data_IF_395881442276
#
_entry.id   IF_395881442276
#
_cell.length_a   1.000
_cell.length_b   1.000
_cell.length_c   1.000
_cell.angle_alpha   90.00
_cell.angle_beta   90.00
_cell.angle_gamma   90.00
#
_symmetry.space_group_name_H-M   'P 1'
#
loop_
_entity.id
_entity.type
_entity.pdbx_description
1 polymer ?
#
# COMPACT_ATOMS: atom_id res chain seq x y z
N UNK A 1 -6.56 -10.21 18.63
CA UNK A 1 -7.00 -8.95 18.20
C UNK A 1 -6.65 -8.40 16.83
N UNK A 2 -5.09 -8.40 17.08
CA UNK A 2 -4.65 -7.94 15.68
C UNK A 2 -4.47 -8.43 14.54
N UNK A 3 -4.44 -9.85 14.75
CA UNK A 3 -4.61 -10.45 13.35
C UNK A 3 -5.62 -10.68 12.84
N UNK A 4 -6.86 -10.24 13.69
CA UNK A 4 -8.13 -10.65 13.42
C UNK A 4 -8.52 -8.89 12.51
N UNK A 5 -7.34 -8.01 12.88
CA UNK A 5 -7.77 -6.57 12.31
C UNK A 5 -7.14 -6.77 10.72
N UNK A 6 -6.08 -7.40 10.80
CA UNK A 6 -5.09 -7.42 9.66
C UNK A 6 -6.02 -8.73 8.14
N UNK A 7 -6.35 -9.36 8.80
CA UNK A 7 -7.18 -10.34 7.81
C UNK A 7 -8.56 -9.71 7.59
N UNK A 8 -9.48 -8.65 8.42
CA UNK A 8 -10.36 -7.85 8.05
C UNK A 8 -10.05 -7.17 7.04
N UNK A 9 -8.71 -6.06 7.39
CA UNK A 9 -8.22 -5.15 6.57
C UNK A 9 -7.79 -5.51 4.90
N UNK A 10 -6.97 -7.09 5.32
CA UNK A 10 -6.95 -7.66 4.10
C UNK A 10 -8.21 -7.25 2.87
N UNK A 11 -9.41 -8.04 3.43
CA UNK A 11 -10.28 -8.44 2.71
C UNK A 11 -10.82 -7.03 2.46
N UNK A 12 -11.26 -6.02 2.62
CA UNK A 12 -11.41 -4.49 2.26
C UNK A 12 -10.22 -4.19 1.16
N UNK A 13 -9.64 -4.72 1.33
CA UNK A 13 -8.30 -4.45 0.23
C UNK A 13 -8.56 -4.90 -1.00
N UNK A 14 -8.35 -5.98 -0.48
CA UNK A 14 -8.76 -7.31 -1.62
C UNK A 14 -9.95 -6.91 -2.35
N UNK A 15 -10.93 -6.62 -1.93
CA UNK A 15 -12.46 -6.06 -2.72
C UNK A 15 -12.27 -4.59 -3.07
N UNK A 16 -11.39 -3.82 -2.65
CA UNK A 16 -11.21 -2.01 -3.54
C UNK A 16 -10.99 -2.77 -4.77
N UNK A 17 -9.46 -3.64 -4.76
CA UNK A 17 -8.28 -3.55 -5.82
C UNK A 17 -9.48 -4.73 -6.78
N UNK A 18 -10.43 -5.55 -6.52
CA UNK A 18 -11.28 -6.67 -7.47
C UNK A 18 -12.53 -6.23 -7.78
N UNK A 19 -12.97 -4.70 -7.54
CA UNK A 19 -14.56 -4.06 -7.91
C UNK A 19 -14.38 -4.17 -9.42
N UNK A 20 -15.76 -4.22 -9.88
CA UNK A 20 -15.61 -4.63 -11.31
C UNK A 20 -15.75 -2.90 -11.94
N UNK A 21 -15.24 -2.15 -11.52
CA UNK A 21 -14.98 -0.96 -12.40
C UNK A 21 -13.60 -0.37 -11.85
N UNK A 22 -12.86 0.46 -12.48
CA UNK A 22 -11.45 1.46 -12.36
C UNK A 22 -11.61 1.85 -11.06
N UNK A 23 -11.06 1.96 -10.11
CA UNK A 23 -10.74 2.95 -8.65
C UNK A 23 -9.57 3.65 -8.85
N UNK A 24 -9.79 4.99 -8.76
CA UNK A 24 -8.77 6.21 -7.64
C UNK A 24 -8.65 6.64 -6.89
N UNK A 25 -7.21 6.76 -6.36
CA UNK A 25 -6.80 7.21 -5.06
C UNK A 25 -6.54 8.60 -5.41
N UNK A 26 -7.12 9.51 -4.84
CA UNK A 26 -6.56 10.95 -5.35
C UNK A 26 -5.84 11.28 -3.57
N UNK A 27 -4.78 11.38 -3.46
CA UNK A 27 -3.93 12.00 -2.46
C UNK A 27 -3.34 13.21 -2.38
N UNK A 28 -3.41 13.70 -1.24
CA UNK A 28 -3.13 14.88 -0.28
C UNK A 28 -2.35 14.72 0.81
N UNK A 29 -1.20 15.32 0.96
CA UNK A 29 -0.12 15.18 2.14
C UNK A 29 0.02 14.09 2.53
N UNK A 30 -0.08 13.07 4.21
CA UNK A 30 0.27 11.98 4.54
C UNK A 30 -0.25 10.74 3.94
N UNK A 31 0.18 10.26 3.18
CA UNK A 31 -0.13 8.33 2.65
C UNK A 31 1.11 7.30 3.19
N UNK A 32 0.36 7.07 4.50
CA UNK A 32 1.62 6.28 5.80
C UNK A 32 0.68 5.09 6.08
N UNK A 33 1.68 4.33 5.86
CA UNK A 33 1.43 3.13 6.48
C UNK A 33 -0.09 2.36 5.84
N UNK A 34 -1.39 2.56 6.51
CA UNK A 34 -2.64 2.03 6.01
C UNK A 34 -3.12 2.65 4.91
N UNK A 35 -3.00 4.19 5.30
CA UNK A 35 -3.21 5.21 3.74
C UNK A 35 -2.31 4.32 2.29
N UNK A 36 -1.09 3.76 2.77
CA UNK A 36 -0.08 3.71 1.68
C UNK A 36 -1.17 2.28 0.95
N UNK A 37 -0.86 1.33 2.22
CA UNK A 37 -1.93 0.20 1.44
C UNK A 37 -3.42 0.47 0.51
N UNK A 38 -4.27 1.54 1.42
CA UNK A 38 -5.39 1.80 0.29
C UNK A 38 -4.95 2.31 -0.87
N UNK A 39 -3.85 3.29 -1.52
CA UNK A 39 -3.15 3.52 -2.17
C UNK A 39 -3.16 2.07 -3.11
N UNK A 40 -2.27 1.64 -2.70
CA UNK A 40 -2.24 0.49 -3.52
C UNK A 40 -3.02 -0.24 -4.03
N UNK A 41 -4.36 -0.75 -2.76
CA UNK A 41 -5.13 -1.32 -3.56
C UNK A 41 -6.29 -1.01 -4.65
N UNK A 42 -6.11 0.50 -4.77
CA UNK A 42 -7.00 1.21 -6.02
C UNK A 42 -6.08 1.40 -7.37
N UNK A 43 -6.42 0.90 -8.81
CA UNK A 43 -6.04 1.03 -9.89
C UNK A 43 -5.20 2.30 -10.25
N UNK A 44 -5.40 3.48 -9.95
CA UNK A 44 -4.78 4.66 -10.66
C UNK A 44 -4.64 5.37 -9.17
N UNK A 45 -3.53 6.01 -8.95
CA UNK A 45 -2.97 6.98 -7.96
C UNK A 45 -3.30 8.49 -9.01
N UNK A 46 -3.55 9.61 -8.22
CA UNK A 46 -3.30 10.85 -8.25
C UNK A 46 -2.69 11.25 -7.52
N UNK A 47 -1.51 12.21 -7.52
CA UNK A 47 -0.94 13.06 -5.85
C UNK A 47 -1.12 14.20 -6.20
N UNK A 48 -1.19 15.13 -5.07
CA UNK A 48 -0.88 16.45 -4.93
C UNK A 48 1.19 16.66 -4.96
N UNK A 49 1.62 17.63 -4.66
CA UNK A 49 3.11 18.17 -4.42
C UNK A 49 3.04 17.69 -3.43
N UNK A 50 2.55 18.12 -2.12
CA UNK A 50 2.66 18.03 -0.97
C UNK A 50 1.96 16.10 -0.15
N UNK A 51 2.20 15.24 -0.92
CA UNK A 51 1.63 14.48 -0.74
C UNK A 51 2.89 13.85 -0.41
N UNK A 52 3.34 12.68 0.34
CA UNK A 52 4.20 11.88 0.79
C UNK A 52 4.05 10.48 1.37
N UNK A 53 4.60 9.24 1.23
CA UNK A 53 4.09 8.08 0.80
C UNK A 53 5.45 7.57 1.86
N UNK A 54 4.87 5.96 2.63
CA UNK A 54 5.74 5.25 3.82
C UNK A 54 5.24 4.46 3.97
N UNK A 55 5.94 3.05 4.17
CA UNK A 55 5.45 2.29 5.58
C UNK A 55 6.26 1.87 6.44
N UNK A 56 6.12 2.79 7.15
CA UNK A 56 6.93 2.68 8.72
C UNK A 56 6.92 1.54 9.29
N UNK A 57 6.73 0.48 9.12
CA UNK A 57 6.01 -0.96 9.70
C UNK A 57 7.31 -1.44 11.02
N UNK A 58 8.75 -1.00 10.14
CA UNK A 58 9.64 -1.78 11.42
C UNK A 58 9.84 -0.33 12.25
N UNK A 59 9.08 0.57 12.30
CA UNK A 59 9.36 1.68 13.57
C UNK A 59 8.06 1.29 14.61
N UNK A 60 7.47 0.12 14.00
CA UNK A 60 6.12 -0.27 14.78
C UNK A 60 6.17 -1.89 15.34
N UNK A 61 7.52 -2.34 15.06
CA UNK A 61 7.67 -3.81 15.60
C UNK A 61 6.65 -4.72 14.56
N UNK A 62 6.02 -4.63 13.60
CA UNK A 62 5.55 -5.40 12.76
C UNK A 62 5.49 -5.34 11.34
N UNK A 63 5.21 -6.33 10.67
CA UNK A 63 5.54 -6.75 9.22
C UNK A 63 3.85 -6.55 8.50
N UNK A 64 3.77 -5.88 7.71
CA UNK A 64 2.48 -5.73 6.30
C UNK A 64 2.86 -7.22 6.28
N UNK A 65 1.26 -7.58 5.68
CA UNK A 65 0.75 -8.55 5.13
C UNK A 65 1.79 -9.06 3.10
N UNK A 66 2.01 -9.71 3.11
CA UNK A 66 2.49 -10.56 1.51
C UNK A 66 1.80 -9.62 0.69
N UNK A 67 0.27 -9.50 0.56
CA UNK A 67 -0.24 -9.17 -0.86
C UNK A 67 0.12 -7.34 -1.06
N UNK A 68 0.45 -6.45 0.45
CA UNK A 68 0.66 -5.53 0.56
C UNK A 68 2.23 -5.05 -0.06
N UNK A 69 3.40 -6.35 0.06
CA UNK A 69 4.60 -6.14 0.05
C UNK A 69 4.55 -6.38 -1.40
N UNK A 70 3.63 -7.20 -1.84
CA UNK A 70 3.95 -7.80 -3.67
C UNK A 70 3.25 -6.62 -4.13
N UNK A 71 2.05 -5.79 -4.21
CA UNK A 71 1.60 -4.58 -4.74
C UNK A 71 2.44 -3.23 -4.63
N UNK A 72 3.24 -3.69 -2.88
CA UNK A 72 4.49 -2.17 -3.29
C UNK A 72 5.48 -2.34 -4.10
N UNK A 73 6.15 -3.86 -4.41
CA UNK A 73 6.86 -4.15 -5.22
C UNK A 73 6.53 -3.86 -6.71
N UNK A 74 5.52 -4.16 -7.22
CA UNK A 74 5.30 -4.09 -8.55
C UNK A 74 4.84 -2.63 -8.76
N UNK A 75 4.05 -1.96 -8.15
CA UNK A 75 4.01 -0.49 -8.37
C UNK A 75 5.19 0.50 -8.07
N UNK A 76 6.36 0.23 -7.34
CA UNK A 76 7.40 1.09 -6.90
C UNK A 76 8.18 0.38 -7.30
N UNK A 77 8.32 -0.78 -7.97
CA UNK A 77 9.36 -1.31 -7.87
C UNK A 77 10.45 -2.02 -6.68
N UNK A 78 11.06 -3.06 -7.24
CA UNK A 78 11.88 -4.18 -5.82
C UNK A 78 12.98 -3.33 -5.08
N UNK A 79 13.48 -2.32 -5.73
CA UNK A 79 14.36 -1.16 -5.34
C UNK A 79 13.81 -0.46 -4.02
N UNK A 80 12.97 0.50 -4.43
CA UNK A 80 12.23 1.55 -3.66
C UNK A 80 11.69 0.65 -2.95
N UNK A 81 10.90 -0.21 -3.10
CA UNK A 81 10.27 -1.19 -2.23
C UNK A 81 10.94 -1.49 -0.90
N UNK A 82 12.00 -2.21 -1.36
CA UNK A 82 12.90 -2.13 -0.17
C UNK A 82 13.62 -1.43 0.43
N UNK A 83 14.10 -0.49 -0.32
CA UNK A 83 14.45 1.22 0.85
C UNK A 83 13.09 1.67 1.53
N UNK A 84 12.19 1.57 1.66
CA UNK A 84 10.50 2.23 1.92
C UNK A 84 10.79 1.09 3.21
N UNK A 85 10.68 -0.21 3.04
CA UNK A 85 10.24 -0.96 4.04
C UNK A 85 11.25 -1.48 5.29
N UNK A 86 12.67 -1.58 4.62
CA UNK A 86 14.15 -2.44 5.10
C UNK A 86 14.17 -0.75 5.75
N UNK A 87 14.17 0.13 5.86
CA UNK A 87 14.85 1.69 6.19
C UNK A 87 13.88 2.77 6.88
N UNK A 88 12.69 2.35 6.37
CA UNK A 88 11.51 3.14 6.71
C UNK A 88 11.20 4.67 6.39
N UNK A 89 12.16 4.45 4.74
CA UNK A 89 12.30 5.90 4.26
C UNK A 89 10.49 6.34 3.37
N UNK A 90 10.63 7.48 3.66
CA UNK A 90 9.61 8.44 3.23
C UNK A 90 10.03 8.84 1.95
N UNK A 91 9.39 8.58 0.40
CA UNK A 91 8.92 9.46 -0.68
C UNK A 91 8.56 10.56 -0.92
N UNK A 92 8.97 11.74 -1.19
CA UNK A 92 8.24 12.57 -1.81
C UNK A 92 7.47 12.66 -3.14
N UNK A 93 6.23 13.09 -3.07
CA UNK A 93 5.33 13.02 -4.69
C UNK A 93 6.34 13.06 -5.96
N UNK A 94 7.34 13.65 -5.46
CA UNK A 94 8.19 13.76 -7.06
C UNK A 94 8.74 12.24 -7.53
N UNK A 95 9.47 11.86 -5.80
CA UNK A 95 10.16 10.47 -5.77
C UNK A 95 9.10 9.42 -6.57
N UNK A 96 7.40 9.40 -6.04
CA UNK A 96 6.52 8.76 -6.55
C UNK A 96 6.29 8.92 -7.64
N UNK A 97 6.09 10.11 -8.32
CA UNK A 97 6.41 9.93 -10.09
C UNK A 97 7.30 9.04 -10.44
N UNK A 98 8.30 9.94 -10.26
CA UNK A 98 9.49 9.65 -11.02
C UNK A 98 9.60 7.92 -11.05
N UNK A 99 9.21 7.31 -9.59
CA UNK A 99 9.27 5.85 -9.76
C UNK A 99 8.02 5.47 -10.58
N UNK A 100 6.79 6.03 -10.82
CA UNK A 100 5.52 5.42 -12.12
C UNK A 100 4.84 5.22 -10.50
N UNK A 101 4.65 5.40 -9.35
CA UNK A 101 4.06 4.60 -8.17
C UNK A 101 2.16 6.00 -8.55
N UNK A 102 2.66 7.22 -8.45
CA UNK A 102 1.67 7.87 -8.88
C UNK A 102 1.46 7.95 -10.29
N UNK A 103 0.42 8.14 -11.43
CA UNK A 103 0.12 8.19 -12.82
C UNK A 103 -0.14 9.43 -12.86
N UNK A 104 -1.02 10.46 -12.29
CA UNK A 104 -1.40 11.68 -12.41
C UNK A 104 -0.66 12.39 -11.22
N UNK A 105 -0.08 13.71 -11.70
CA UNK A 105 -0.21 15.16 -10.01
C UNK A 105 -1.42 15.92 -10.64
N UNK A 106 -1.65 15.76 -9.40
CA UNK A 106 -2.83 17.09 -9.16
C UNK A 106 -3.69 16.23 -8.13
N UNK A 107 -4.89 17.16 -7.60
CA UNK A 107 -5.87 17.12 -6.57
C UNK A 107 -7.17 16.30 -6.83
N UNK A 108 -7.99 15.97 -6.12
CA UNK A 108 -9.42 15.51 -6.22
C UNK A 108 -10.35 15.66 -7.42
N UNK A 109 -9.96 16.96 -8.32
CA UNK A 109 -10.58 17.18 -9.36
C UNK A 109 -9.74 16.49 -10.32
N UNK A 110 -8.45 16.59 -10.17
CA UNK A 110 -7.74 15.69 -11.73
C UNK A 110 -8.25 14.52 -11.54
N UNK A 111 -8.61 14.07 -10.06
CA UNK A 111 -8.62 12.53 -10.15
C UNK A 111 -10.50 11.86 -10.76
N UNK A 112 -11.09 12.98 -10.03
CA UNK A 112 -12.63 13.09 -10.94
C UNK A 112 -12.67 13.28 -12.46
N UNK A 113 -12.02 14.31 -12.84
CA UNK A 113 -11.92 14.08 -14.25
C UNK A 113 -10.86 12.85 -14.57
N UNK A 114 -10.64 12.41 -14.63
CA UNK A 114 -9.78 11.32 -14.95
C UNK A 114 -11.01 9.79 -14.68
N UNK A 115 -11.40 9.64 -13.60
CA UNK A 115 -12.67 8.79 -13.70
C UNK A 115 -13.64 9.39 -14.58
N UNK A 116 -14.11 10.46 -15.30
CA UNK A 116 -15.46 10.55 -16.00
C UNK A 116 -14.73 10.18 -17.25
N UNK A 117 -13.36 10.42 -17.73
CA UNK A 117 -12.67 9.85 -18.88
C UNK A 117 -13.02 8.49 -18.93
N UNK A 118 -13.10 7.85 -17.74
CA UNK A 118 -13.27 6.54 -18.10
C UNK A 118 -14.76 5.28 -17.99
N UNK A 119 -15.77 6.68 -18.08
CA UNK A 119 -17.34 6.20 -17.92
C UNK A 119 -17.38 6.01 -19.76
N UNK A 120 -16.99 7.11 -20.50
CA UNK A 120 -17.05 6.54 -21.40
C UNK A 120 -16.66 5.72 -22.69
N UNK A 121 -15.87 4.62 -21.71
CA UNK A 121 -14.90 3.52 -22.16
C UNK A 121 -16.00 2.60 -22.38
N UNK A 122 -15.78 1.26 -23.14
CA UNK A 122 -16.72 0.22 -22.90
C UNK A 122 -16.46 -0.70 -21.97
N UNK A 123 -17.64 -0.86 -20.46
CA UNK A 123 -17.08 -1.16 -19.03
C UNK A 123 -16.82 -2.59 -19.13
N UNK A 124 -17.15 -3.69 -20.17
CA UNK A 124 -16.62 -5.08 -20.22
C UNK A 124 -15.54 -4.96 -20.43
N UNK A 125 -15.07 -4.24 -21.63
CA UNK A 125 -13.24 -3.93 -21.67
C UNK A 125 -12.80 -3.61 -20.28
N UNK A 126 -13.16 -2.47 -19.77
CA UNK A 126 -12.14 -2.06 -18.62
C UNK A 126 -12.73 -3.29 -17.72
N UNK A 127 -13.48 -3.88 -16.94
CA UNK A 127 -13.55 -4.57 -16.62
C UNK A 127 -12.71 -6.18 -16.54
N UNK A 128 -12.29 -6.40 -18.18
CA UNK A 128 -11.81 -7.95 -18.25
C UNK A 128 -10.40 -7.38 -18.12
N UNK A 129 -9.93 -6.01 -18.49
CA UNK A 129 -8.67 -5.65 -18.53
C UNK A 129 -7.72 -5.62 -17.30
N UNK A 130 -9.01 -5.20 -16.31
CA UNK A 130 -9.04 -5.18 -14.80
C UNK A 130 -8.17 -6.66 -14.37
N UNK A 131 -9.13 -7.30 -14.54
CA UNK A 131 -8.84 -8.98 -14.73
C UNK A 131 -7.96 -9.30 -14.69
N UNK A 132 -7.79 -9.29 -15.91
CA UNK A 132 -6.17 -9.39 -16.79
C UNK A 132 -5.18 -8.85 -15.83
N UNK A 133 -4.75 -7.74 -15.87
CA UNK A 133 -3.75 -6.83 -14.93
C UNK A 133 -3.75 -7.45 -13.56
N UNK A 134 -5.04 -8.25 -12.48
CA UNK A 134 -4.87 -8.37 -11.49
C UNK A 134 -4.20 -9.61 -11.48
N UNK A 135 -4.89 -10.66 -12.31
CA UNK A 135 -4.12 -12.06 -12.35
C UNK A 135 -2.22 -12.06 -12.31
N UNK A 136 -1.89 -11.25 -13.39
CA UNK A 136 -0.51 -11.23 -13.39
C UNK A 136 -0.16 -10.63 -12.14
N UNK A 137 -0.32 -9.68 -11.27
CA UNK A 137 0.10 -9.49 -9.97
C UNK A 137 -0.35 -10.83 -8.78
N UNK A 138 -0.77 -11.37 -9.59
CA UNK A 138 -1.00 -13.13 -8.32
C UNK A 138 0.03 -13.40 -8.36
N UNK A 139 0.86 -13.54 -7.22
CA UNK A 139 2.19 -14.18 -7.11
C UNK A 139 1.70 -15.75 -6.15
N UNK A 140 2.43 -16.94 -6.50
CA UNK A 140 2.13 -17.97 -5.49
C UNK A 140 2.46 -17.64 -3.87
N UNK A 141 1.71 -18.42 -3.05
CA UNK A 141 1.52 -18.70 -1.72
C UNK A 141 2.73 -18.70 -1.28
N UNK A 142 3.36 -17.98 -0.47
CA UNK A 142 4.84 -18.28 0.27
C UNK A 142 4.49 -18.68 2.20
N UNK A 143 4.71 -20.00 1.93
CA UNK A 143 4.77 -20.36 2.94
C UNK A 143 5.78 -20.01 4.58
N UNK A 144 7.71 -19.84 3.77
CA UNK A 144 8.18 -18.82 4.46
C UNK A 144 7.73 -17.37 4.76
N UNK A 145 7.30 -16.30 3.94
CA UNK A 145 7.04 -15.48 4.54
C UNK A 145 5.40 -15.71 5.24
N UNK A 146 4.68 -16.80 5.31
CA UNK A 146 3.66 -16.49 6.49
C UNK A 146 4.19 -17.25 7.60
N UNK A 147 5.40 -17.62 7.68
CA UNK A 147 6.15 -18.15 9.05
C UNK A 147 6.54 -16.75 9.68
N UNK A 148 7.24 -15.85 8.79
CA UNK A 148 8.56 -15.03 9.12
C UNK A 148 7.14 -13.44 9.29
N UNK A 149 5.96 -13.88 9.10
CA UNK A 149 4.64 -12.72 9.50
C UNK A 149 4.52 -13.07 10.82
N UNK A 150 4.08 -14.44 11.22
CA UNK A 150 3.86 -15.14 12.30
C UNK A 150 4.87 -14.41 13.71
N UNK A 151 5.94 -14.78 13.49
CA UNK A 151 6.70 -14.34 14.34
C UNK A 151 6.71 -13.03 14.29
N UNK A 152 6.63 -12.14 13.51
CA UNK A 152 7.05 -10.50 14.29
C UNK A 152 5.70 -10.46 15.01
N UNK A 153 4.70 -10.34 14.03
CA UNK A 153 3.54 -10.43 15.16
C UNK A 153 2.98 -11.00 16.40
N UNK A 154 3.28 -12.11 16.84
CA UNK A 154 4.03 -12.47 18.01
C UNK A 154 4.91 -12.07 18.89
N UNK A 155 5.65 -11.12 18.33
CA UNK A 155 6.88 -10.75 19.09
C UNK A 155 6.88 -9.63 20.28
N UNK A 156 7.65 -9.83 21.10
CA UNK A 156 7.72 -8.48 22.03
C UNK A 156 7.84 -7.60 21.30
N UNK A 157 8.54 -7.25 20.50
CA UNK A 157 8.86 -5.74 20.05
C UNK A 157 7.52 -5.28 18.98
N UNK A 158 6.51 -5.98 18.46
CA UNK A 158 5.57 -5.44 18.20
C UNK A 158 4.82 -4.73 19.79
N UNK A 159 4.60 -5.26 20.86
CA UNK A 159 4.00 -4.06 21.80
C UNK A 159 5.47 -3.51 22.23
N UNK A 160 6.49 -3.56 21.95
CA UNK A 160 7.46 -2.38 22.61
C UNK A 160 7.21 -1.09 21.26
N UNK A 161 7.05 -1.60 20.12
CA UNK A 161 7.09 -0.77 18.97
C UNK A 161 5.77 0.09 19.46
N UNK A 162 4.65 -0.15 19.79
CA UNK A 162 3.68 0.27 20.13
C UNK A 162 3.38 1.32 21.27
N UNK A 163 4.18 0.65 22.40
CA UNK A 163 4.27 1.08 23.59
C UNK A 163 4.92 2.59 23.33
N UNK A 164 6.27 2.42 22.64
CA UNK A 164 7.34 3.74 22.06
C UNK A 164 6.48 4.65 21.39
N UNK A 165 5.59 4.08 20.34
CA UNK A 165 4.96 5.65 19.07
C UNK A 165 3.75 5.88 20.66
N UNK A 166 2.87 5.33 21.29
CA UNK A 166 2.48 6.31 21.87
C UNK A 166 2.71 6.85 22.97
N UNK A 167 4.05 6.62 23.75
CA UNK A 167 5.28 7.59 24.75
C UNK A 167 6.03 8.25 23.61
N UNK A 168 5.86 8.50 22.73
CA UNK A 168 6.71 9.58 21.39
C UNK A 168 7.64 9.37 22.31
N UNK A 169 8.56 7.98 22.10
CA UNK A 169 9.89 7.51 22.78
C UNK A 169 10.42 6.75 21.00
N UNK A 170 11.88 6.44 21.57
CA UNK A 170 12.57 5.67 20.34
C UNK A 170 11.81 3.91 21.12
N UNK A 171 11.52 3.20 20.30
CA UNK A 171 11.60 1.78 20.43
C UNK A 171 13.27 1.15 20.92
N UNK A 172 13.14 0.26 21.69
CA UNK A 172 14.00 -0.68 22.06
C UNK A 172 13.67 -1.93 21.27
N UNK A 173 14.06 -2.36 20.14
CA UNK A 173 14.11 -4.20 19.81
C UNK A 173 14.84 -4.88 20.20
N UNK A 174 14.67 -6.06 20.64
CA UNK A 174 15.29 -7.48 20.86
C UNK A 174 15.50 -8.59 19.97
N UNK A 175 14.50 -8.28 19.07
CA UNK A 175 14.68 -9.50 17.57
C UNK A 175 13.16 -10.65 18.12
#
# INVERSE_FOLDING_TARGET
>A
EDQSFDTRLRGVLERIATLPVPTFAAISGACMGLGMQLALACDIRVATDDAYFGIPAGKLGLVVNHWTLQRLALNLGFGAARLMVLTAETFTSDDAWRLGFTQVQGDLDAALELARRSTDLAPLSLLGSKVGLNLVERALDEPEFNAAFERAWNSADLTEGRLAFAERRSPVFKG
#
